data_IF_580421631999
#
_entry.id   IF_580421631999
#
_cell.length_a   1.000
_cell.length_b   1.000
_cell.length_c   1.000
_cell.angle_alpha   90.00
_cell.angle_beta   90.00
_cell.angle_gamma   90.00
#
_symmetry.space_group_name_H-M   'P 1'
#
loop_
_entity.id
_entity.type
_entity.pdbx_description
1 polymer ?
#
# COMPACT_ATOMS: atom_id res chain seq x y z
N UNK A 1 -30.16 -15.89 -17.11
CA UNK A 1 -29.26 -15.57 -17.92
C UNK A 1 -29.19 -13.95 -17.82
N UNK A 2 -28.59 -13.33 -16.62
CA UNK A 2 -27.84 -12.26 -16.27
C UNK A 2 -27.50 -11.49 -17.57
N UNK A 3 -27.57 -10.45 -18.13
CA UNK A 3 -26.31 -9.87 -18.84
C UNK A 3 -25.24 -9.49 -18.39
N UNK A 4 -24.33 -9.17 -18.20
CA UNK A 4 -23.22 -9.36 -17.48
C UNK A 4 -22.72 -7.22 -17.90
N UNK A 5 -22.96 -6.78 -17.06
CA UNK A 5 -22.70 -5.43 -16.88
C UNK A 5 -21.44 -4.96 -16.11
N UNK A 6 -20.58 -5.86 -16.92
CA UNK A 6 -18.74 -5.91 -16.59
C UNK A 6 -18.41 -4.59 -17.04
N UNK A 7 -18.21 -4.03 -18.09
CA UNK A 7 -18.31 -2.27 -18.73
C UNK A 7 -18.50 -1.08 -17.77
N UNK A 8 -19.50 -1.13 -17.18
CA UNK A 8 -19.54 0.24 -16.52
C UNK A 8 -19.30 0.19 -15.02
N UNK A 9 -18.98 -0.81 -14.46
CA UNK A 9 -17.94 -1.15 -13.52
C UNK A 9 -17.14 -1.04 -13.33
N UNK A 10 -15.68 -1.16 -14.24
CA UNK A 10 -14.50 -1.24 -14.71
C UNK A 10 -14.35 0.51 -14.66
N UNK A 11 -14.98 1.29 -15.79
CA UNK A 11 -15.03 2.09 -15.37
C UNK A 11 -15.04 3.20 -14.32
N UNK A 12 -16.45 3.26 -13.51
CA UNK A 12 -16.46 3.86 -12.02
C UNK A 12 -15.11 3.24 -11.43
N UNK A 13 -14.21 2.25 -11.32
CA UNK A 13 -13.39 1.72 -10.53
C UNK A 13 -11.82 2.37 -10.91
N UNK A 14 -11.86 2.72 -12.40
CA UNK A 14 -10.57 3.57 -12.64
C UNK A 14 -10.87 4.66 -12.45
N UNK A 15 -11.78 5.44 -11.70
CA UNK A 15 -11.80 6.71 -11.37
C UNK A 15 -11.24 6.79 -10.07
N UNK A 16 -11.55 6.34 -9.04
CA UNK A 16 -10.62 6.19 -7.67
C UNK A 16 -9.71 5.80 -7.34
N UNK A 17 -9.11 4.85 -8.01
CA UNK A 17 -7.84 3.72 -8.08
C UNK A 17 -7.20 4.78 -8.91
N UNK A 18 -7.59 5.39 -9.95
CA UNK A 18 -6.61 5.93 -10.94
C UNK A 18 -6.58 7.56 -10.48
N UNK A 19 -7.36 7.90 -9.88
CA UNK A 19 -7.07 9.42 -8.95
C UNK A 19 -5.76 9.02 -8.04
N UNK A 20 -5.86 7.80 -7.04
CA UNK A 20 -4.48 7.76 -6.12
C UNK A 20 -3.35 7.06 -7.34
N UNK A 21 -3.31 6.37 -8.25
CA UNK A 21 -2.02 6.09 -9.12
C UNK A 21 -1.65 7.57 -9.90
N UNK A 22 -2.45 8.94 -9.96
CA UNK A 22 -2.07 9.70 -10.86
C UNK A 22 -1.64 10.60 -9.46
N UNK A 23 -2.02 10.74 -8.77
CA UNK A 23 -1.61 11.62 -7.41
C UNK A 23 0.23 10.79 -7.56
N UNK A 24 0.20 9.45 -7.05
CA UNK A 24 1.95 8.88 -6.76
C UNK A 24 2.96 9.15 -8.12
N UNK A 25 1.98 9.22 -9.36
CA UNK A 25 2.84 9.62 -10.45
C UNK A 25 2.88 11.10 -10.63
N UNK A 26 2.46 12.10 -10.41
CA UNK A 26 2.23 13.10 -10.24
C UNK A 26 3.60 13.48 -9.23
N UNK A 27 3.59 13.10 -8.20
CA UNK A 27 4.48 13.31 -6.92
C UNK A 27 5.84 12.85 -6.82
N UNK A 28 5.74 11.85 -7.99
CA UNK A 28 6.99 10.84 -8.56
C UNK A 28 8.00 12.44 -9.49
N UNK A 29 7.19 12.93 -10.35
CA UNK A 29 7.52 14.05 -10.66
C UNK A 29 7.95 15.47 -10.29
N UNK A 30 7.60 15.23 -9.10
CA UNK A 30 7.50 16.55 -8.45
C UNK A 30 8.76 16.80 -7.27
N UNK A 31 9.07 15.57 -6.66
CA UNK A 31 9.79 15.16 -5.28
C UNK A 31 11.04 15.32 -5.94
N UNK A 32 12.05 16.13 -5.17
CA UNK A 32 13.29 16.04 -5.98
C UNK A 32 14.64 14.87 -4.86
N UNK A 33 15.38 14.75 -5.16
CA UNK A 33 16.75 14.20 -4.68
C UNK A 33 16.73 13.68 -3.13
N UNK A 34 16.28 15.14 -2.44
CA UNK A 34 16.31 14.76 -0.75
C UNK A 34 14.59 14.20 -0.31
N UNK A 35 14.07 13.91 -1.18
CA UNK A 35 12.81 13.16 -0.71
C UNK A 35 12.57 11.78 -1.53
N UNK A 36 13.40 11.39 -2.63
CA UNK A 36 13.75 10.18 -3.02
C UNK A 36 14.85 9.45 -1.72
N UNK A 37 15.63 10.08 -1.24
CA UNK A 37 17.07 9.90 -0.11
C UNK A 37 15.84 9.56 0.94
N UNK A 38 15.01 10.11 1.27
CA UNK A 38 14.69 9.93 2.73
C UNK A 38 13.21 8.66 2.06
N UNK A 39 13.01 8.41 1.40
CA UNK A 39 11.77 7.74 1.27
C UNK A 39 12.96 6.36 1.19
N UNK A 40 13.30 6.31 0.25
CA UNK A 40 14.31 5.21 0.32
C UNK A 40 15.27 4.71 1.34
N UNK A 41 15.39 5.67 2.56
CA UNK A 41 16.09 5.22 3.57
C UNK A 41 14.92 4.32 4.33
N UNK A 42 13.60 5.02 4.70
CA UNK A 42 13.21 4.80 5.36
C UNK A 42 12.14 3.30 4.81
N UNK A 43 12.24 3.07 3.75
CA UNK A 43 11.76 1.96 2.36
C UNK A 43 12.72 0.75 3.09
N UNK A 44 14.29 1.18 3.28
CA UNK A 44 15.52 -0.08 3.25
C UNK A 44 15.42 -0.66 4.45
N UNK A 45 14.85 0.42 5.42
CA UNK A 45 15.18 0.45 7.03
C UNK A 45 13.76 -0.71 7.59
N UNK A 46 12.50 -0.66 6.65
CA UNK A 46 11.33 -1.61 6.93
C UNK A 46 11.71 -2.57 6.18
N UNK A 47 12.24 -2.52 5.32
CA UNK A 47 12.70 -3.79 4.20
C UNK A 47 13.85 -4.41 4.20
N UNK A 48 14.81 -4.03 4.92
CA UNK A 48 16.31 -4.75 5.16
C UNK A 48 16.45 -4.97 6.56
N UNK A 49 16.25 -4.23 7.37
CA UNK A 49 16.17 -4.05 8.98
C UNK A 49 14.86 -4.49 10.03
N UNK A 50 13.44 -4.23 9.18
CA UNK A 50 12.04 -4.29 9.94
C UNK A 50 11.80 -3.57 11.20
N UNK A 51 12.75 -2.23 11.29
CA UNK A 51 12.32 -1.21 12.15
C UNK A 51 13.03 0.05 11.45
N UNK A 52 12.33 1.12 12.34
CA UNK A 52 13.22 2.19 11.39
C UNK A 52 13.86 3.37 12.43
N UNK A 53 14.72 4.19 12.45
CA UNK A 53 15.67 4.81 13.49
C UNK A 53 14.39 6.01 13.92
N UNK A 54 15.13 6.69 14.98
CA UNK A 54 14.55 8.24 15.16
C UNK A 54 14.63 8.68 14.35
N UNK A 55 13.70 9.94 14.03
CA UNK A 55 13.94 11.07 12.98
C UNK A 55 14.85 11.84 12.78
N UNK A 56 15.76 11.97 14.00
CA UNK A 56 16.83 12.89 14.05
C UNK A 56 18.06 12.47 13.76
N UNK A 57 18.19 10.80 13.74
CA UNK A 57 19.20 9.93 13.27
C UNK A 57 18.85 10.01 11.44
N UNK A 58 17.72 9.55 10.94
CA UNK A 58 17.50 9.58 9.73
C UNK A 58 17.94 10.95 9.13
N UNK A 59 17.52 11.86 9.50
CA UNK A 59 18.10 13.56 9.37
C UNK A 59 19.91 14.01 9.39
N UNK A 60 20.14 13.73 10.60
CA UNK A 60 21.68 13.68 10.89
C UNK A 60 22.17 12.99 9.64
N UNK A 61 22.04 11.56 9.18
CA UNK A 61 22.69 10.46 8.34
C UNK A 61 22.45 11.01 6.94
N UNK A 62 21.42 11.54 6.12
CA UNK A 62 21.03 12.34 5.36
C UNK A 62 21.90 13.81 5.39
N UNK A 63 21.62 14.74 6.24
CA UNK A 63 22.28 16.02 6.57
C UNK A 63 23.92 15.95 5.80
N UNK A 64 24.64 14.67 6.16
CA UNK A 64 26.03 14.78 6.16
C UNK A 64 26.33 15.10 4.33
N UNK A 65 25.45 14.89 3.91
CA UNK A 65 25.50 14.89 2.27
C UNK A 65 24.85 15.70 1.19
N UNK A 66 23.41 16.28 1.74
CA UNK A 66 22.31 17.03 1.46
C UNK A 66 22.55 18.28 2.12
N UNK A 67 22.55 18.63 3.53
CA UNK A 67 22.59 19.61 4.05
C UNK A 67 20.88 19.66 5.11
N UNK A 68 20.94 19.54 6.29
CA UNK A 68 20.03 19.77 7.37
C UNK A 68 19.07 20.15 6.67
N UNK A 69 18.96 21.71 6.64
CA UNK A 69 18.06 23.00 5.85
C UNK A 69 17.16 22.00 4.75
N UNK A 70 18.02 20.99 3.73
CA UNK A 70 17.29 20.52 2.74
C UNK A 70 16.44 19.36 2.91
N UNK A 71 16.87 18.46 4.31
CA UNK A 71 16.34 17.06 4.54
C UNK A 71 15.47 17.76 5.59
N UNK A 72 15.43 18.85 6.27
CA UNK A 72 14.01 19.05 6.74
C UNK A 72 13.20 19.70 6.21
N UNK A 73 13.20 20.31 5.04
CA UNK A 73 12.58 20.83 3.95
C UNK A 73 11.64 19.78 3.35
N UNK A 74 12.46 18.83 2.97
CA UNK A 74 12.21 17.71 2.18
C UNK A 74 11.19 17.01 3.28
N UNK A 75 11.23 16.44 4.03
CA UNK A 75 10.56 15.58 5.14
C UNK A 75 9.10 16.57 5.53
N UNK A 76 9.40 17.60 5.66
CA UNK A 76 7.75 18.47 5.97
C UNK A 76 7.24 19.06 5.12
N UNK A 77 7.69 18.43 3.64
CA UNK A 77 6.66 18.34 2.43
C UNK A 77 6.37 16.99 1.97
N UNK A 78 6.85 15.88 2.69
CA UNK A 78 6.65 14.43 2.46
C UNK A 78 5.39 14.21 3.56
N UNK A 79 5.34 14.76 4.85
CA UNK A 79 4.41 15.10 5.80
C UNK A 79 3.52 15.77 5.10
N UNK A 80 3.32 16.97 4.57
CA UNK A 80 2.44 17.77 3.82
C UNK A 80 1.82 17.35 2.97
N UNK A 81 2.32 16.73 2.03
CA UNK A 81 1.60 15.08 0.46
C UNK A 81 1.98 14.00 0.95
N UNK A 82 1.71 13.72 2.80
CA UNK A 82 1.07 12.37 3.21
C UNK A 82 1.72 11.55 2.74
N UNK A 83 2.91 11.28 1.79
CA UNK A 83 4.08 10.71 1.72
C UNK A 83 4.47 10.06 2.87
N UNK A 84 4.27 10.54 3.74
CA UNK A 84 5.49 10.43 5.34
C UNK A 84 4.14 10.67 6.22
N UNK A 85 4.11 9.77 7.15
CA UNK A 85 2.99 9.96 8.60
C UNK A 85 4.47 9.86 9.61
N UNK A 86 4.29 10.96 10.42
CA UNK A 86 4.80 11.32 11.98
C UNK A 86 3.71 10.93 12.77
N UNK A 87 4.26 10.22 14.30
CA UNK A 87 3.57 10.80 15.72
C UNK A 87 3.64 12.11 16.05
N UNK A 88 2.75 12.45 16.70
CA UNK A 88 2.22 13.38 17.16
C UNK A 88 3.16 13.37 18.52
N UNK A 89 4.17 14.76 18.56
CA UNK A 89 4.47 14.53 19.45
C UNK A 89 6.68 13.80 19.79
N UNK A 90 6.58 12.90 19.11
CA UNK A 90 7.58 12.15 19.21
C UNK A 90 8.93 12.14 17.91
N UNK A 91 7.53 12.38 16.62
CA UNK A 91 8.36 12.59 15.67
C UNK A 91 8.97 11.53 15.14
N UNK A 92 7.91 10.10 15.44
CA UNK A 92 8.40 8.96 15.11
C UNK A 92 7.90 8.85 13.56
N UNK A 93 8.45 7.93 13.22
CA UNK A 93 7.79 7.57 11.60
C UNK A 93 6.30 6.67 11.96
N UNK A 94 5.40 6.49 11.48
CA UNK A 94 4.09 5.80 11.40
C UNK A 94 3.41 5.20 10.45
N UNK A 95 3.79 5.71 9.08
CA UNK A 95 3.87 4.99 8.21
C UNK A 95 4.60 6.01 6.80
N UNK A 96 5.00 4.93 5.82
CA UNK A 96 5.12 5.64 4.13
C UNK A 96 4.15 5.35 3.45
N UNK A 97 4.26 6.74 2.08
CA UNK A 97 3.21 5.87 0.83
C UNK A 97 2.34 5.61 1.06
N UNK A 98 1.29 6.02 1.90
CA UNK A 98 -0.08 5.76 2.95
C UNK A 98 -0.48 4.19 3.11
N UNK A 99 0.77 3.12 2.67
CA UNK A 99 0.40 1.91 2.39
C UNK A 99 0.77 1.18 3.89
N UNK A 100 2.54 1.52 3.90
CA UNK A 100 3.60 0.81 4.35
C UNK A 100 3.15 1.22 5.83
N UNK A 101 3.29 0.47 7.10
CA UNK A 101 3.25 0.74 9.04
C UNK A 101 4.32 0.59 9.13
N UNK A 102 4.87 1.50 10.16
CA UNK A 102 6.09 1.04 11.04
C UNK A 102 5.33 0.49 11.99
N UNK A 103 4.75 0.20 12.12
CA UNK A 103 3.55 -0.71 13.29
C UNK A 103 3.33 -1.77 12.82
N UNK A 104 3.01 -2.49 14.18
CA UNK A 104 2.57 -4.34 13.18
C UNK A 104 1.15 -3.71 13.35
N UNK A 105 0.88 -4.48 12.34
CA UNK A 105 -0.81 -4.74 12.01
C UNK A 105 -1.45 -6.42 11.90
N UNK A 106 -2.55 -6.90 11.61
CA UNK A 106 -3.18 -7.42 10.89
C UNK A 106 -2.14 -8.08 10.00
N UNK A 107 -1.76 -7.18 8.84
CA UNK A 107 -1.18 -7.27 7.97
C UNK A 107 0.13 -7.06 7.69
N UNK A 108 0.73 -8.47 7.43
CA UNK A 108 1.92 -9.19 7.36
C UNK A 108 2.04 -9.26 6.13
N UNK A 109 3.39 -8.81 5.56
CA UNK A 109 4.21 -9.28 4.82
C UNK A 109 5.42 -9.91 5.18
N UNK A 110 5.62 -11.06 4.66
CA UNK A 110 6.98 -11.91 5.27
C UNK A 110 7.91 -11.85 3.63
N UNK A 111 9.27 -10.85 4.07
CA UNK A 111 9.75 -10.77 2.41
C UNK A 111 10.43 -11.99 2.69
N UNK A 112 10.91 -12.71 1.14
CA UNK A 112 12.41 -13.26 1.27
C UNK A 112 13.63 -13.32 1.64
N UNK A 113 13.64 -12.02 2.60
CA UNK A 113 14.99 -11.57 2.99
C UNK A 113 14.69 -11.97 4.82
N UNK A 114 13.46 -12.73 4.76
CA UNK A 114 13.28 -12.90 6.30
C UNK A 114 12.79 -11.82 6.98
N UNK A 115 11.84 -10.48 6.71
CA UNK A 115 12.33 -9.24 7.31
C UNK A 115 10.46 -9.33 7.13
N UNK A 116 9.82 -8.82 8.23
CA UNK A 116 8.07 -8.62 8.10
C UNK A 116 8.27 -7.06 8.09
N UNK A 117 7.13 -7.13 7.46
CA UNK A 117 6.85 -5.40 7.11
C UNK A 117 5.64 -5.86 6.98
N UNK A 118 4.45 -4.60 7.53
CA UNK A 118 3.55 -4.51 8.10
C UNK A 118 2.51 -3.44 6.77
N UNK A 119 1.28 -3.50 6.23
CA UNK A 119 0.36 -2.66 5.61
C UNK A 119 -0.96 -2.00 6.50
N UNK A 120 -1.31 -1.22 5.96
CA UNK A 120 -2.77 -0.17 6.71
C UNK A 120 -3.83 -1.09 5.83
N UNK A 121 -3.49 -1.64 5.04
CA UNK A 121 -4.75 -2.38 4.25
C UNK A 121 -4.43 -4.15 3.72
N UNK A 122 -5.07 -5.11 3.63
CA UNK A 122 -4.83 -6.14 3.79
C UNK A 122 -4.83 -6.21 1.82
N UNK A 123 -5.59 -5.53 1.19
CA UNK A 123 -5.15 -5.16 -0.56
C UNK A 123 -3.64 -4.53 -0.93
N UNK A 124 -3.23 -3.50 0.33
CA UNK A 124 -2.20 -3.24 -0.13
C UNK A 124 -1.11 -3.78 -0.26
N UNK A 125 -0.79 -5.30 0.77
CA UNK A 125 -0.11 -6.20 0.55
C UNK A 125 -0.01 -6.75 -0.55
N UNK A 126 -0.25 -6.51 -1.83
CA UNK A 126 -0.35 -7.12 -3.10
C UNK A 126 0.37 -6.35 -3.83
N UNK A 127 0.18 -5.00 -3.71
CA UNK A 127 1.50 -3.92 -3.90
C UNK A 127 2.75 -4.19 -3.45
N UNK A 128 2.93 -4.49 -2.21
CA UNK A 128 4.28 -5.02 -1.86
C UNK A 128 5.59 -5.24 -2.81
N UNK A 129 5.40 -6.46 -3.47
CA UNK A 129 6.38 -7.35 -4.46
C UNK A 129 6.80 -6.19 -6.06
N UNK A 130 5.40 -5.40 -5.79
CA UNK A 130 6.03 -4.34 -7.34
C UNK A 130 6.84 -3.09 -6.28
N UNK A 131 6.51 -3.16 -5.49
CA UNK A 131 7.13 -1.51 -4.86
C UNK A 131 8.10 -2.09 -4.02
N UNK A 132 8.71 -3.50 -3.51
CA UNK A 132 10.18 -3.29 -3.25
C UNK A 132 11.09 -4.28 -4.35
N UNK A 133 10.48 -4.92 -5.34
CA UNK A 133 10.87 -5.84 -6.33
C UNK A 133 11.64 -7.15 -5.62
N UNK A 134 10.42 -8.05 -4.45
CA UNK A 134 10.73 -8.91 -3.64
C UNK A 134 9.27 -9.79 -3.91
N UNK A 135 9.83 -11.45 -4.24
CA UNK A 135 8.31 -11.89 -3.03
C UNK A 135 8.44 -12.22 -2.03
N UNK A 136 7.33 -12.33 -1.60
CA UNK A 136 6.45 -12.17 0.17
C UNK A 136 5.68 -13.51 -0.11
N UNK A 137 5.47 -13.52 1.25
CA UNK A 137 4.24 -14.50 1.87
C UNK A 137 3.34 -13.01 1.98
N UNK A 138 2.11 -13.20 2.03
CA UNK A 138 1.27 -12.27 2.55
C UNK A 138 0.09 -12.74 3.84
N UNK A 139 0.09 -12.49 4.89
CA UNK A 139 -1.10 -12.93 6.09
C UNK A 139 -1.76 -11.60 6.09
N UNK A 140 -2.83 -11.89 6.40
CA UNK A 140 -4.02 -11.05 7.10
C UNK A 140 -5.16 -12.06 6.79
N UNK A 141 -6.39 -11.33 7.99
CA UNK A 141 -7.62 -11.63 7.75
C UNK A 141 -8.58 -11.40 7.27
N UNK A 142 -9.39 -11.89 6.94
CA UNK A 142 -10.93 -11.59 6.09
C UNK A 142 -11.47 -10.42 7.06
N UNK A 143 -11.82 -9.41 6.41
CA UNK A 143 -12.19 -8.40 7.07
C UNK A 143 -14.07 -8.74 7.78
N UNK A 144 -14.26 -9.39 7.30
CA UNK A 144 -15.89 -9.87 7.55
C UNK A 144 -15.95 -10.85 8.67
N UNK A 145 -15.10 -11.91 8.36
CA UNK A 145 -15.58 -13.04 9.14
C UNK A 145 -14.20 -13.96 9.99
N UNK A 146 -13.23 -13.02 9.63
CA UNK A 146 -11.85 -13.11 10.45
C UNK A 146 -11.10 -14.50 10.48
N UNK A 147 -11.51 -15.09 9.31
CA UNK A 147 -10.69 -16.13 8.69
C UNK A 147 -9.66 -15.68 8.07
N UNK A 148 -8.38 -16.62 8.08
CA UNK A 148 -6.97 -16.07 7.91
C UNK A 148 -6.62 -16.78 6.42
N UNK A 149 -5.83 -14.98 6.53
CA UNK A 149 -5.72 -15.75 4.42
C UNK A 149 -4.63 -15.70 4.76
N UNK A 150 -3.49 -16.58 3.62
CA UNK A 150 -2.57 -16.24 3.41
C UNK A 150 -2.32 -16.72 2.13
N UNK A 151 -1.52 -15.93 1.28
CA UNK A 151 -0.84 -15.58 -0.58
C UNK A 151 0.40 -15.52 -0.58
N UNK A 152 0.86 -16.47 -1.29
CA UNK A 152 2.25 -16.68 -1.56
C UNK A 152 2.63 -15.73 -2.89
N UNK A 153 3.08 -14.25 -3.14
CA UNK A 153 3.56 -13.98 -4.53
C UNK A 153 5.18 -13.86 -5.16
N UNK A 154 4.92 -14.14 -5.92
CA UNK A 154 5.99 -14.65 -6.61
C UNK A 154 5.83 -13.94 -8.05
N UNK A 155 6.94 -12.87 -8.17
CA UNK A 155 7.04 -12.37 -9.65
C UNK A 155 5.62 -11.07 -9.68
N UNK A 156 4.75 -11.11 -10.38
CA UNK A 156 3.63 -10.20 -10.83
C UNK A 156 2.67 -11.84 -10.36
N UNK A 157 2.84 -12.32 -9.54
CA UNK A 157 1.25 -13.92 -9.41
C UNK A 157 1.34 -13.95 -8.17
N UNK A 158 0.13 -14.50 -7.66
CA UNK A 158 -0.58 -15.19 -6.21
C UNK A 158 0.30 -17.22 -7.23
N UNK A 159 0.70 -17.37 -6.44
CA UNK A 159 1.63 -18.55 -6.95
C UNK A 159 1.10 -19.73 -6.01
N UNK A 160 0.59 -18.98 -4.67
CA UNK A 160 0.07 -20.02 -4.13
C UNK A 160 -1.26 -19.43 -2.79
N UNK A 161 -2.22 -19.91 -1.92
CA UNK A 161 -3.45 -19.85 -1.42
C UNK A 161 -3.78 -20.51 -0.52
N UNK A 162 -4.16 -20.26 1.07
CA UNK A 162 -4.76 -21.12 1.77
C UNK A 162 -6.39 -21.37 1.43
N UNK A 163 -6.40 -20.45 0.71
CA UNK A 163 -8.33 -20.18 0.28
C UNK A 163 -8.28 -20.24 -0.96
N UNK A 164 -9.37 -20.84 -1.51
CA UNK A 164 -9.72 -20.75 -2.92
C UNK A 164 -10.83 -19.99 -2.84
N UNK A 165 -11.38 -18.58 -4.30
CA UNK A 165 -11.82 -17.90 -4.02
C UNK A 165 -11.66 -16.50 -3.51
N UNK A 166 -10.56 -16.69 -3.31
CA UNK A 166 -10.33 -14.84 -2.55
C UNK A 166 -10.99 -13.74 -3.13
N UNK A 167 -11.27 -13.08 -2.35
CA UNK A 167 -12.18 -11.35 -3.29
C UNK A 167 -11.55 -10.64 -2.29
N UNK A 168 -11.24 -9.28 -3.21
CA UNK A 168 -10.96 -7.84 -2.77
C UNK A 168 -11.81 -6.88 -2.74
N UNK A 169 -11.21 -5.99 -2.38
CA UNK A 169 -12.49 -4.72 -1.95
C UNK A 169 -11.23 -3.17 -2.13
N UNK A 170 -11.32 -2.44 -2.86
CA UNK A 170 -10.03 -1.40 -3.55
C UNK A 170 -11.26 -0.14 -2.58
N UNK A 171 -11.03 0.96 -1.90
CA UNK A 171 -11.44 1.80 -1.65
C UNK A 171 -10.77 2.51 -2.29
N UNK A 172 -11.69 3.72 -3.07
CA UNK A 172 -12.08 4.87 -3.88
C UNK A 172 -10.65 6.22 -2.87
N UNK A 173 -10.19 6.72 -3.34
CA UNK A 173 -9.61 7.71 -2.25
C UNK A 173 -9.81 9.27 -3.25
N UNK A 174 -10.76 10.29 -2.46
CA UNK A 174 -11.18 11.70 -3.06
C UNK A 174 -10.09 12.75 -3.13
N UNK A 175 -8.94 12.34 -2.92
CA UNK A 175 -8.32 13.41 -2.92
C UNK A 175 -8.30 14.20 -1.75
N UNK A 176 -8.84 13.63 -0.70
CA UNK A 176 -9.12 14.32 0.81
C UNK A 176 -8.72 13.65 1.79
N UNK A 177 -8.89 12.09 1.91
CA UNK A 177 -9.31 11.53 3.04
C UNK A 177 -7.90 11.33 3.38
N UNK A 178 -7.34 10.76 4.49
CA UNK A 178 -5.97 10.46 4.76
C UNK A 178 -5.41 8.67 4.26
N UNK A 179 -4.57 9.09 3.37
CA UNK A 179 -3.73 7.55 2.59
C UNK A 179 -4.07 6.35 3.31
N UNK A 180 -3.57 6.50 4.59
CA UNK A 180 -3.96 5.12 5.68
C UNK A 180 -5.08 4.79 5.76
N UNK A 181 -6.27 5.40 6.00
CA UNK A 181 -7.38 5.27 5.58
C UNK A 181 -8.29 4.62 4.19
N UNK A 182 -7.73 4.95 3.45
CA UNK A 182 -7.93 4.44 2.00
C UNK A 182 -7.79 3.13 1.88
N UNK A 183 -6.21 2.88 2.94
CA UNK A 183 -5.67 1.29 3.03
C UNK A 183 -6.33 0.73 3.99
N UNK A 184 -6.55 1.34 4.89
CA UNK A 184 -7.27 0.02 6.09
C UNK A 184 -8.92 -0.22 5.58
N UNK A 185 -9.68 1.15 4.46
CA UNK A 185 -10.84 0.68 4.17
C UNK A 185 -10.70 -0.46 2.55
N UNK A 186 -9.44 -0.90 2.09
CA UNK A 186 -9.11 -1.68 1.49
C UNK A 186 -8.50 -3.06 1.88
N UNK A 187 -9.55 -4.32 1.88
CA UNK A 187 -9.79 -4.99 2.06
C UNK A 187 -9.28 -6.36 1.41
N UNK A 188 -8.93 -8.29 1.92
CA UNK A 188 -9.07 -8.82 1.79
C UNK A 188 -10.07 -9.90 1.64
N UNK A 189 -10.97 -10.65 1.43
CA UNK A 189 -12.02 -11.71 1.75
C UNK A 189 -12.07 -12.65 1.57
N UNK A 190 -12.53 -14.23 1.85
CA UNK A 190 -12.14 -15.39 2.27
C UNK A 190 -12.85 -15.90 0.79
N UNK A 191 -14.34 -15.36 0.63
CA UNK A 191 -14.94 -15.50 -0.39
C UNK A 191 -15.89 -14.15 -1.06
N UNK A 192 -16.51 -14.44 -1.98
CA UNK A 192 -17.64 -13.24 -2.47
C UNK A 192 -18.64 -12.86 -1.52
N UNK A 193 -19.19 -14.16 -1.28
CA UNK A 193 -20.34 -13.66 0.30
C UNK A 193 -19.35 -13.11 1.19
N UNK A 194 -18.37 -12.91 1.83
CA UNK A 194 -17.85 -12.86 3.08
C UNK A 194 -17.53 -10.68 2.01
N UNK A 195 -17.39 -10.40 1.10
CA UNK A 195 -17.17 -9.32 0.49
C UNK A 195 -19.00 -8.64 0.29
N UNK A 196 -19.91 -9.22 0.27
CA UNK A 196 -20.96 -8.75 0.11
C UNK A 196 -21.47 -8.73 1.12
N UNK A 197 -21.61 -9.86 1.91
CA UNK A 197 -21.88 -9.03 3.87
C UNK A 197 -20.92 -8.14 4.33
N UNK A 198 -19.70 -7.62 3.74
CA UNK A 198 -18.91 -6.60 4.11
C UNK A 198 -19.51 -4.94 3.64
N UNK A 199 -19.82 -5.48 2.04
CA UNK A 199 -20.13 -3.63 1.71
C UNK A 199 -21.83 -3.69 2.36
N UNK A 200 -22.43 -4.80 2.25
CA UNK A 200 -24.07 -4.36 3.21
C UNK A 200 -23.79 -3.30 4.43
N UNK A 201 -22.90 -3.93 5.05
CA UNK A 201 -22.43 -3.03 6.35
C UNK A 201 -21.87 -2.39 6.28
N UNK A 202 -20.78 -1.42 5.41
CA UNK A 202 -20.22 -0.74 5.06
C UNK A 202 -20.53 0.53 3.66
N UNK A 203 -21.90 0.34 3.68
CA UNK A 203 -22.35 1.02 2.65
C UNK A 203 -21.55 2.57 2.46
N UNK A 204 -21.13 3.33 3.58
CA UNK A 204 -20.24 4.18 3.71
C UNK A 204 -18.77 4.62 3.09
N UNK A 205 -18.65 3.29 2.84
CA UNK A 205 -17.08 3.23 1.89
C UNK A 205 -17.32 2.98 0.69
N UNK A 206 -17.32 4.12 -0.42
CA UNK A 206 -16.58 4.12 -1.52
C UNK A 206 -15.83 3.49 -2.03
N UNK A 207 -15.76 2.77 -3.71
CA UNK A 207 -14.92 1.65 -3.82
C UNK A 207 -15.49 0.59 -4.74
N UNK A 208 -14.86 -0.58 -5.04
CA UNK A 208 -14.89 -0.94 -5.46
C UNK A 208 -14.92 -2.62 -5.09
N UNK A 209 -15.63 -3.70 -5.11
CA UNK A 209 -15.65 -4.94 -4.98
C UNK A 209 -14.97 -5.70 -6.16
N UNK A 210 -14.30 -6.83 -5.72
CA UNK A 210 -13.55 -7.64 -6.50
C UNK A 210 -13.65 -8.96 -6.38
N UNK A 211 -14.72 -9.51 -7.03
CA UNK A 211 -15.27 -10.82 -6.92
C UNK A 211 -13.81 -11.68 -7.00
N UNK A 212 -14.41 -12.73 -6.97
CA UNK A 212 -12.92 -13.96 -7.26
C UNK A 212 -12.35 -14.21 -8.66
N UNK A 213 -13.20 -14.21 -9.35
CA UNK A 213 -13.03 -14.30 -11.02
C UNK A 213 -12.45 -12.92 -11.25
N UNK A 214 -12.77 -11.88 -10.94
CA UNK A 214 -12.33 -10.69 -11.22
C UNK A 214 -10.84 -10.33 -10.33
N UNK A 215 -10.79 -10.52 -8.89
CA UNK A 215 -9.57 -10.39 -8.33
C UNK A 215 -8.14 -10.63 -8.45
N UNK A 216 -8.38 -12.02 -9.51
CA UNK A 216 -6.94 -12.46 -9.84
C UNK A 216 -6.41 -11.24 -11.01
N UNK A 217 -7.13 -10.96 -11.96
CA UNK A 217 -6.99 -10.24 -13.42
C UNK A 217 -6.99 -8.56 -12.53
N UNK A 218 -7.85 -8.41 -12.24
CA UNK A 218 -8.18 -6.89 -11.84
C UNK A 218 -7.62 -6.02 -10.77
N UNK A 219 -7.52 -7.34 -9.52
CA UNK A 219 -6.92 -6.95 -8.36
C UNK A 219 -5.55 -6.77 -8.65
N UNK A 220 -5.08 -7.99 -9.66
CA UNK A 220 -3.24 -8.17 -9.52
C UNK A 220 -2.77 -6.61 -10.50
N UNK A 221 -3.80 -6.58 -11.63
CA UNK A 221 -3.43 -5.55 -12.50
C UNK A 221 -2.94 -4.09 -11.92
N UNK A 222 -4.22 -3.76 -10.91
CA UNK A 222 -4.45 -2.32 -10.07
C UNK A 222 -3.44 -2.69 -9.17
N UNK A 223 -2.57 -3.60 -8.32
CA UNK A 223 -2.04 -3.85 -7.19
C UNK A 223 -0.54 -3.52 -8.35
N UNK A 224 -0.46 -4.07 -9.28
CA UNK A 224 1.05 -3.77 -9.87
C UNK A 224 1.22 -2.11 -10.42
N UNK A 225 -0.20 -1.13 -11.22
CA UNK A 225 0.54 -0.40 -11.46
C UNK A 225 0.50 1.18 -9.85
N UNK A 226 0.05 0.43 -9.33
CA UNK A 226 0.12 1.16 -7.79
C UNK A 226 1.30 0.93 -7.47
N UNK A 227 2.01 -0.39 -7.03
CA UNK A 227 3.11 -0.50 -6.74
C UNK A 227 4.27 0.13 -7.39
N UNK A 228 3.71 0.14 -8.98
CA UNK A 228 5.00 0.49 -9.82
C UNK A 228 4.67 2.23 -9.44
N UNK A 229 3.42 2.98 -9.30
CA UNK A 229 3.70 4.76 -9.03
C UNK A 229 4.78 4.53 -7.57
N UNK A 230 4.62 3.78 -6.28
CA UNK A 230 4.92 3.73 -5.12
C UNK A 230 6.49 3.59 -5.30
N UNK A 231 7.00 2.74 -6.62
CA UNK A 231 8.02 2.11 -6.71
C UNK A 231 8.94 3.56 -7.14
N UNK A 232 8.67 4.55 -8.20
CA UNK A 232 8.96 5.30 -8.71
C UNK A 232 9.79 6.91 -7.70
N UNK A 233 8.24 6.70 -6.66
CA UNK A 233 8.61 7.32 -5.57
C UNK A 233 9.54 7.40 -4.58
N UNK A 234 9.87 6.32 -4.25
CA UNK A 234 11.15 5.77 -3.58
C UNK A 234 12.27 5.76 -3.94
N UNK A 235 12.21 5.99 -5.53
CA UNK A 235 13.96 6.26 -6.40
C UNK A 235 14.85 5.35 -5.90
N UNK A 236 14.81 4.06 -6.04
CA UNK A 236 15.39 2.94 -6.35
C UNK A 236 16.70 3.57 -6.89
N UNK A 237 18.20 3.77 -6.79
CA UNK A 237 18.83 3.88 -7.65
C UNK A 237 19.47 2.55 -8.24
N UNK A 238 19.27 2.37 -9.87
CA UNK A 238 19.58 1.29 -9.97
C UNK A 238 21.43 0.96 -9.41
#
# INVERSE_FOLDING_TARGET
>A
MSENNLPDQIEFAAAGEGTLIAFFEQMASEVGDAHHEILNELARALTERGWVQPIDQIVKKLAEHLGEDKVNGALAELERRRLVKLARGDNRFVGILGCLSVGRTIHRAHLSTGVDVFTFGGFDQLTLNHTLLKDLDVFTTCANSGQEIHLKIAGDQIVDSNINGIAGFIANWDGKQALEEVAANSNLFASDADLEAWQEKHPEVDGMGLPADLFLWVGMSAAQELGGARFKLIGHSE
#
